data_IF_152776399433
#
_entry.id   IF_152776399433
#
_cell.length_a   1.000
_cell.length_b   1.000
_cell.length_c   1.000
_cell.angle_alpha   90.00
_cell.angle_beta   90.00
_cell.angle_gamma   90.00
#
_symmetry.space_group_name_H-M   'P 1'
#
loop_
_entity.id
_entity.type
_entity.pdbx_description
1 polymer ?
#
# COMPACT_ATOMS: atom_id res chain seq x y z
N UNK A 1 5.41 -3.28 -6.53
CA UNK A 1 4.43 -4.22 -6.16
C UNK A 1 3.68 -4.15 -7.72
N UNK A 2 3.82 -5.70 -7.89
CA UNK A 2 2.58 -5.55 -8.59
C UNK A 2 1.12 -5.48 -9.45
N UNK A 3 0.59 -4.99 -8.17
CA UNK A 3 -0.51 -4.23 -7.93
C UNK A 3 -0.72 -2.70 -8.53
N UNK A 4 0.34 -1.93 -8.55
CA UNK A 4 0.83 -0.41 -8.92
C UNK A 4 1.35 -0.54 -10.40
N UNK A 5 1.79 -1.56 -10.26
CA UNK A 5 2.46 -1.83 -11.96
C UNK A 5 0.82 -2.58 -12.92
N UNK A 6 0.21 -2.93 -12.18
CA UNK A 6 -1.20 -2.64 -13.03
C UNK A 6 -2.42 -1.55 -13.13
N UNK A 7 -2.28 -0.86 -12.16
CA UNK A 7 -3.38 0.44 -11.67
C UNK A 7 -2.89 1.45 -12.90
N UNK A 8 -1.37 1.35 -13.29
CA UNK A 8 -0.39 2.39 -13.77
C UNK A 8 -0.79 1.78 -15.71
N UNK A 9 -0.51 0.02 -15.63
CA UNK A 9 -0.74 -0.40 -16.92
C UNK A 9 -1.96 -0.19 -17.65
N UNK A 10 -3.18 -0.22 -16.57
CA UNK A 10 -4.45 0.18 -16.96
C UNK A 10 -4.55 1.57 -17.18
N UNK A 11 -3.49 2.26 -16.78
CA UNK A 11 -3.59 3.85 -17.22
C UNK A 11 -3.03 4.14 -18.15
N UNK A 12 -2.11 3.37 -18.55
CA UNK A 12 -0.96 3.55 -19.71
C UNK A 12 -1.62 3.26 -21.23
N UNK A 13 -2.64 2.65 -21.24
CA UNK A 13 -3.32 2.40 -22.37
C UNK A 13 -4.50 3.92 -22.93
N UNK A 14 -4.71 4.84 -21.87
CA UNK A 14 -4.60 6.24 -22.73
C UNK A 14 -4.15 7.28 -21.77
N UNK A 15 -2.88 7.92 -22.07
CA UNK A 15 -2.46 9.04 -21.11
C UNK A 15 -3.38 10.37 -21.22
N UNK A 16 -4.48 10.39 -21.92
CA UNK A 16 -5.09 11.55 -22.49
C UNK A 16 -6.66 11.33 -21.97
N UNK A 17 -6.84 10.41 -21.41
CA UNK A 17 -8.18 10.13 -20.89
C UNK A 17 -8.27 11.12 -19.65
N UNK A 18 -9.56 12.16 -19.47
CA UNK A 18 -9.69 13.20 -18.85
C UNK A 18 -10.34 12.00 -17.12
N UNK A 19 -11.32 10.96 -17.37
CA UNK A 19 -11.42 10.43 -16.55
C UNK A 19 -10.19 9.35 -15.53
N UNK A 20 -9.07 9.16 -16.16
CA UNK A 20 -8.12 8.61 -15.38
C UNK A 20 -7.27 9.65 -14.21
N UNK A 21 -7.27 10.63 -14.66
CA UNK A 21 -7.02 11.69 -13.75
C UNK A 21 -7.99 11.96 -12.91
N UNK A 22 -9.35 11.60 -12.86
CA UNK A 22 -10.65 12.22 -12.09
C UNK A 22 -10.53 11.17 -11.26
N UNK A 23 -10.52 9.96 -11.62
CA UNK A 23 -10.01 8.35 -10.96
C UNK A 23 -9.01 8.49 -9.64
N UNK A 24 -7.68 8.91 -10.27
CA UNK A 24 -6.96 9.11 -9.49
C UNK A 24 -6.80 10.57 -8.41
N UNK A 25 -7.56 11.27 -8.69
CA UNK A 25 -7.90 12.33 -7.99
C UNK A 25 -9.30 12.19 -6.71
N UNK A 26 -10.24 11.70 -7.33
CA UNK A 26 -11.80 11.06 -7.03
C UNK A 26 -10.94 9.57 -5.78
N UNK A 27 -10.24 9.56 -5.27
CA UNK A 27 -10.14 9.20 -3.84
C UNK A 27 -9.93 7.10 -4.23
N UNK A 28 -10.34 6.47 -5.28
CA UNK A 28 -10.36 5.27 -4.91
C UNK A 28 -9.04 4.20 -4.76
N UNK A 29 -7.87 4.36 -5.36
CA UNK A 29 -6.65 4.07 -4.76
C UNK A 29 -6.26 4.59 -3.18
N UNK A 30 -6.18 3.45 -2.42
CA UNK A 30 -5.59 3.48 -1.24
C UNK A 30 -3.86 3.96 -1.66
N UNK A 31 -3.29 4.61 -0.08
CA UNK A 31 -2.12 4.52 -0.18
C UNK A 31 -1.16 3.38 -0.08
N UNK A 32 0.05 3.22 -0.42
CA UNK A 32 0.68 1.65 -1.26
C UNK A 32 2.10 1.98 -0.91
N UNK A 33 2.91 1.25 -0.36
CA UNK A 33 4.37 1.38 -0.20
C UNK A 33 5.24 -0.04 -0.10
N UNK A 34 6.29 -0.14 -0.72
CA UNK A 34 6.70 -1.55 -0.80
C UNK A 34 8.23 -1.49 0.34
N UNK A 35 8.20 -2.62 0.96
CA UNK A 35 9.18 -2.18 2.09
C UNK A 35 9.95 -3.67 1.66
N UNK A 36 11.22 -3.58 1.92
CA UNK A 36 11.90 -2.61 2.85
C UNK A 36 11.94 -0.97 2.38
N UNK A 37 11.90 -0.82 0.90
CA UNK A 37 12.63 0.09 0.21
C UNK A 37 11.75 1.58 0.07
N UNK A 38 10.67 1.30 0.77
CA UNK A 38 9.99 2.72 0.71
C UNK A 38 9.48 3.22 2.29
N UNK A 39 10.00 2.45 3.30
CA UNK A 39 9.80 2.41 4.78
C UNK A 39 9.98 3.61 4.82
N UNK A 40 10.86 4.45 4.67
CA UNK A 40 10.94 5.89 5.22
C UNK A 40 9.78 6.99 4.46
N UNK A 41 9.59 6.90 3.76
CA UNK A 41 8.10 7.49 3.41
C UNK A 41 6.29 7.34 3.94
N UNK A 42 6.82 5.86 3.89
CA UNK A 42 5.72 4.90 4.75
C UNK A 42 5.75 5.75 6.26
N UNK A 43 6.56 5.52 7.12
CA UNK A 43 6.88 6.26 8.31
C UNK A 43 6.45 7.49 8.30
N UNK A 44 7.18 8.74 7.71
CA UNK A 44 6.78 9.66 8.04
C UNK A 44 5.01 9.84 7.51
N UNK A 45 4.68 9.20 6.52
CA UNK A 45 2.63 9.02 6.45
C UNK A 45 2.13 8.58 7.46
N UNK A 46 2.47 7.38 8.16
CA UNK A 46 1.77 6.48 9.04
C UNK A 46 2.22 7.64 10.46
N UNK A 47 2.93 8.25 10.63
CA UNK A 47 2.76 9.07 11.86
C UNK A 47 1.91 10.66 11.64
N UNK A 48 1.83 11.13 10.46
CA UNK A 48 1.34 12.49 10.25
C UNK A 48 0.09 12.11 10.38
N UNK A 49 -0.52 10.39 9.85
CA UNK A 49 -2.14 10.37 10.37
C UNK A 49 -2.70 10.14 11.86
N UNK A 50 -1.44 10.27 12.50
CA UNK A 50 -1.99 9.85 13.94
C UNK A 50 -2.39 8.57 14.74
N UNK A 51 -2.51 8.23 16.07
CA UNK A 51 -2.91 7.50 16.52
C UNK A 51 -4.36 6.96 16.43
N UNK A 52 -5.55 7.50 16.16
CA UNK A 52 -6.65 7.44 16.03
C UNK A 52 -7.41 6.77 15.18
N UNK A 53 -7.62 5.76 14.74
CA UNK A 53 -8.43 5.59 13.47
C UNK A 53 -7.14 4.59 12.01
N UNK A 54 -5.82 5.24 12.58
CA UNK A 54 -4.95 4.77 11.81
C UNK A 54 -4.49 3.57 11.12
N UNK A 55 -5.48 2.47 10.54
CA UNK A 55 -5.48 0.92 10.44
C UNK A 55 -4.14 0.81 9.14
N UNK A 56 -3.61 -0.13 8.98
CA UNK A 56 -2.97 -0.23 7.61
C UNK A 56 -2.95 -1.79 7.54
N UNK A 57 -2.84 -2.17 6.56
CA UNK A 57 -2.72 -3.52 5.86
C UNK A 57 -1.51 -3.66 4.96
N UNK A 58 -0.92 -4.71 5.90
CA UNK A 58 0.70 -5.28 5.13
C UNK A 58 0.37 -6.49 4.37
N UNK A 59 0.90 -6.74 3.47
CA UNK A 59 0.55 -8.05 2.33
C UNK A 59 2.18 -8.31 1.75
N UNK A 60 2.23 -9.70 1.52
CA UNK A 60 3.12 -9.74 0.75
C UNK A 60 3.03 -9.77 -0.40
N UNK A 61 4.60 -9.34 -1.73
CA UNK A 61 4.11 -8.66 -2.67
C UNK A 61 3.64 -9.84 -4.03
N UNK A 62 3.68 -11.49 -3.76
CA UNK A 62 3.43 -12.17 -4.78
C UNK A 62 2.45 -13.29 -4.20
N UNK A 63 2.15 -13.45 -3.71
CA UNK A 63 1.81 -14.18 -2.85
C UNK A 63 -0.47 -14.50 -2.86
N UNK A 64 -1.04 -14.78 -3.33
CA UNK A 64 -2.34 -15.06 -3.17
C UNK A 64 -3.23 -16.00 -1.97
N UNK A 65 -4.28 -15.65 -2.09
CA UNK A 65 -5.07 -16.78 -0.52
C UNK A 65 -5.16 -16.10 0.67
N UNK A 66 -4.66 -14.66 0.89
CA UNK A 66 -4.70 -14.70 2.34
C UNK A 66 -3.52 -14.60 3.29
N UNK A 67 -2.74 -15.47 2.90
CA UNK A 67 -1.79 -15.79 3.41
C UNK A 67 -0.33 -14.52 4.08
N UNK A 68 -0.51 -14.36 5.11
CA UNK A 68 0.57 -13.55 5.13
C UNK A 68 0.00 -11.98 5.21
N UNK A 69 -1.30 -11.87 4.72
CA UNK A 69 -2.02 -10.46 5.42
C UNK A 69 -2.16 -10.19 6.74
N UNK A 70 -1.75 -8.86 6.87
CA UNK A 70 -1.87 -9.16 8.26
C UNK A 70 -2.51 -6.86 8.59
N UNK A 71 -3.17 -6.56 9.60
CA UNK A 71 -3.67 -5.32 9.96
C UNK A 71 -3.01 -5.23 10.89
N UNK A 72 -2.34 -3.57 11.27
CA UNK A 72 -1.66 -3.10 12.11
C UNK A 72 -1.97 -2.00 12.45
N UNK A 73 -1.93 -0.80 13.72
CA UNK A 73 -2.03 0.39 14.11
C UNK A 73 -1.08 0.60 14.73
N UNK A 74 0.05 -0.22 15.20
CA UNK A 74 1.46 0.67 15.91
C UNK A 74 2.52 -0.12 14.77
N UNK A 75 3.77 1.13 14.80
CA UNK A 75 4.27 0.49 13.40
C UNK A 75 5.24 -0.36 14.43
N UNK A 76 5.90 -0.72 15.22
CA UNK A 76 6.31 -1.88 16.31
C UNK A 76 5.68 -3.11 15.73
N UNK A 77 4.72 -3.51 14.96
CA UNK A 77 3.99 -4.81 14.73
C UNK A 77 4.00 -5.10 13.59
N UNK A 78 4.95 -4.10 12.77
CA UNK A 78 5.80 -4.49 11.29
C UNK A 78 7.05 -5.04 11.61
N UNK A 79 7.76 -4.96 12.56
CA UNK A 79 8.86 -5.73 12.96
C UNK A 79 8.57 -7.18 13.16
N UNK A 80 7.19 -7.52 13.88
CA UNK A 80 6.91 -8.72 14.42
C UNK A 80 6.59 -9.82 13.09
N UNK A 81 6.13 -8.82 12.18
CA UNK A 81 6.13 -9.82 10.76
C UNK A 81 7.40 -10.16 10.23
N UNK A 82 8.51 -9.96 10.12
CA UNK A 82 9.41 -10.33 9.61
C UNK A 82 10.08 -11.61 9.87
N UNK A 83 9.33 -12.30 11.05
CA UNK A 83 9.82 -13.78 11.63
C UNK A 83 8.82 -14.66 10.94
N UNK A 84 7.94 -14.15 10.43
CA UNK A 84 6.64 -14.79 9.89
C UNK A 84 7.43 -15.55 8.36
N UNK A 85 8.25 -16.56 8.37
CA UNK A 85 8.29 -17.42 7.34
C UNK A 85 6.93 -17.87 6.52
N UNK A 86 6.64 -17.37 5.43
CA UNK A 86 5.49 -17.85 4.53
C UNK A 86 6.07 -19.56 4.34
#
# INVERSE_FOLDING_TARGET
AKNLNRARERSATNRDDPDMMKILSGGCIPDTYILPNEYAIFAEKFRKAGTSGNWWIMKPTNTAQGKGIFLFDKISQISEWKGHKI
#
